data_IF_185560061711
#
_entry.id   IF_185560061711
#
_cell.length_a   1.000
_cell.length_b   1.000
_cell.length_c   1.000
_cell.angle_alpha   90.00
_cell.angle_beta   90.00
_cell.angle_gamma   90.00
#
_symmetry.space_group_name_H-M   'P 1'
#
loop_
_entity.id
_entity.type
_entity.pdbx_description
1 polymer ?
#
# COMPACT_ATOMS: atom_id res chain seq x y z
N UNK A 1 23.99 -7.28 19.76
CA UNK A 1 23.21 -7.25 18.42
C UNK A 1 21.88 -7.39 18.88
N UNK A 2 21.23 -6.10 18.98
CA UNK A 2 20.32 -5.57 19.31
C UNK A 2 18.80 -5.06 17.83
N UNK A 3 18.59 -5.62 17.32
CA UNK A 3 17.73 -5.96 15.94
C UNK A 3 16.57 -4.64 16.46
N UNK A 4 17.25 -3.39 15.98
CA UNK A 4 16.48 -2.53 15.53
C UNK A 4 14.81 -3.34 15.07
N UNK A 5 14.14 -3.07 16.08
CA UNK A 5 12.52 -3.54 15.79
C UNK A 5 12.41 -1.86 14.80
N UNK A 6 12.36 -2.37 13.50
CA UNK A 6 10.88 -1.16 12.60
C UNK A 6 9.93 -0.96 13.45
N UNK A 7 9.86 0.71 13.30
CA UNK A 7 8.63 1.42 14.18
C UNK A 7 7.47 0.85 13.27
N UNK A 8 7.29 0.20 11.99
CA UNK A 8 6.34 -0.42 11.45
C UNK A 8 5.44 -1.73 12.18
N UNK A 9 6.44 -2.39 13.22
CA UNK A 9 5.58 -3.63 13.96
C UNK A 9 5.45 -3.03 15.62
N UNK A 10 5.68 -1.78 16.21
CA UNK A 10 5.15 -1.33 17.13
C UNK A 10 3.76 -1.39 17.79
N UNK A 11 3.16 -1.18 16.34
CA UNK A 11 1.53 -1.03 17.00
C UNK A 11 0.68 -2.11 16.75
N UNK A 12 1.25 -3.33 16.46
CA UNK A 12 0.87 -4.65 16.01
C UNK A 12 1.04 -5.00 17.66
N UNK A 13 2.23 -5.28 18.07
CA UNK A 13 2.70 -5.73 19.10
C UNK A 13 2.18 -4.66 20.60
N UNK A 14 1.71 -3.55 20.22
CA UNK A 14 0.65 -3.11 21.24
C UNK A 14 -0.51 -3.39 21.27
N UNK A 15 -1.15 -3.61 20.13
CA UNK A 15 -2.45 -4.58 20.20
C UNK A 15 -2.50 -5.75 20.27
N UNK A 16 -1.51 -6.70 20.39
CA UNK A 16 -1.51 -7.87 20.80
C UNK A 16 -1.45 -7.72 22.60
N UNK A 17 -0.83 -6.60 23.11
CA UNK A 17 -0.58 -6.39 24.31
C UNK A 17 -1.96 -6.04 24.99
N UNK A 18 -2.68 -5.02 24.41
CA UNK A 18 -3.91 -4.52 24.99
C UNK A 18 -5.12 -6.04 24.69
N UNK A 19 -4.89 -7.01 24.10
CA UNK A 19 -5.70 -8.15 23.77
C UNK A 19 -5.73 -8.98 24.67
N UNK A 20 -3.91 -9.24 24.93
CA UNK A 20 -3.82 -9.87 26.07
C UNK A 20 -4.07 -9.17 27.56
N UNK A 21 -4.02 -7.68 27.71
CA UNK A 21 -4.44 -7.37 29.15
C UNK A 21 -6.13 -7.23 29.44
N UNK A 22 -6.42 -6.85 28.25
CA UNK A 22 -8.23 -6.93 28.43
C UNK A 22 -8.62 -8.27 28.44
N UNK A 23 -8.11 -9.09 28.30
CA UNK A 23 -8.44 -10.71 28.25
C UNK A 23 -8.42 -11.28 29.74
N UNK A 24 -6.76 -10.68 30.08
CA UNK A 24 -6.65 -11.12 31.90
C UNK A 24 -7.59 -10.25 32.77
N UNK A 25 -8.25 -8.74 32.35
CA UNK A 25 -8.88 -7.88 33.03
C UNK A 25 -10.04 -8.85 33.10
N UNK A 26 -10.94 -9.18 31.99
CA UNK A 26 -11.93 -9.60 32.29
C UNK A 26 -11.93 -10.93 33.09
N UNK A 27 -11.26 -11.88 32.71
CA UNK A 27 -10.95 -13.04 33.59
C UNK A 27 -11.20 -12.78 34.93
N UNK A 28 -10.36 -11.55 35.73
CA UNK A 28 -10.15 -11.12 36.80
C UNK A 28 -11.51 -10.68 37.68
N UNK A 29 -12.30 -9.92 36.59
CA UNK A 29 -13.56 -9.76 37.63
C UNK A 29 -14.11 -10.53 37.31
N UNK A 30 -14.29 -11.41 36.55
CA UNK A 30 -15.46 -12.73 36.86
C UNK A 30 -14.68 -13.61 37.47
N UNK A 31 -13.92 -13.68 38.23
CA UNK A 31 -13.33 -14.57 38.92
C UNK A 31 -13.66 -14.17 40.65
N UNK A 32 -14.27 -12.89 41.00
CA UNK A 32 -13.79 -12.36 41.99
C UNK A 32 -15.37 -12.29 42.62
N UNK A 33 -16.17 -12.63 42.12
CA UNK A 33 -17.73 -12.85 42.25
C UNK A 33 -18.93 -13.96 41.95
N UNK A 34 -19.64 -13.89 43.14
CA UNK A 34 -20.57 -15.12 43.64
C UNK A 34 -21.61 -14.81 42.44
N UNK A 35 -21.82 -15.30 40.84
CA UNK A 35 -22.59 -15.18 40.42
C UNK A 35 -22.90 -16.21 39.54
N UNK A 36 -24.06 -16.74 39.07
CA UNK A 36 -24.87 -17.91 38.70
C UNK A 36 -23.68 -18.62 37.40
N UNK A 37 -23.63 -19.50 37.65
CA UNK A 37 -21.79 -20.14 36.56
C UNK A 37 -22.94 -20.16 35.08
N UNK A 38 -23.79 -19.87 34.67
CA UNK A 38 -24.61 -19.91 33.37
C UNK A 38 -24.22 -18.45 33.01
N UNK A 39 -24.88 -17.65 33.70
CA UNK A 39 -24.87 -16.34 33.12
C UNK A 39 -23.38 -15.93 32.69
N UNK A 40 -22.40 -16.40 33.89
CA UNK A 40 -21.14 -15.77 34.29
C UNK A 40 -20.65 -16.42 32.65
N UNK A 41 -20.94 -17.66 32.11
CA UNK A 41 -20.39 -17.84 30.89
C UNK A 41 -21.00 -17.47 29.88
N UNK A 42 -21.51 -17.12 29.64
CA UNK A 42 -22.79 -16.12 28.55
C UNK A 42 -22.04 -15.06 28.42
N UNK A 43 -21.72 -14.39 29.51
CA UNK A 43 -20.89 -13.19 29.58
C UNK A 43 -19.62 -13.37 28.92
N UNK A 44 -19.00 -14.11 29.62
CA UNK A 44 -17.57 -14.22 28.90
C UNK A 44 -17.55 -14.89 27.28
N UNK A 45 -18.52 -15.53 27.01
CA UNK A 45 -18.45 -15.93 25.56
C UNK A 45 -18.83 -14.76 24.42
N UNK A 46 -19.23 -13.67 24.84
CA UNK A 46 -20.51 -12.60 24.53
C UNK A 46 -18.51 -11.89 24.33
N UNK A 47 -17.90 -11.68 25.59
CA UNK A 47 -17.05 -10.48 25.52
C UNK A 47 -15.83 -11.26 24.27
N UNK A 48 -15.62 -12.12 24.99
CA UNK A 48 -14.34 -13.06 24.13
C UNK A 48 -14.67 -13.04 22.36
N UNK A 49 -15.65 -13.16 21.87
CA UNK A 49 -16.49 -13.28 20.32
C UNK A 49 -16.81 -11.83 20.15
N UNK A 50 -16.98 -10.77 21.03
CA UNK A 50 -16.68 -9.15 20.11
C UNK A 50 -15.44 -8.94 20.12
N UNK A 51 -14.71 -9.01 21.14
CA UNK A 51 -13.18 -9.07 21.14
C UNK A 51 -12.23 -9.78 20.05
N UNK A 52 -12.73 -10.94 19.77
CA UNK A 52 -12.18 -11.53 18.70
C UNK A 52 -12.41 -10.80 17.10
N UNK A 53 -14.21 -10.57 17.44
CA UNK A 53 -13.97 -9.68 15.73
C UNK A 53 -13.75 -8.96 15.78
N UNK A 54 -13.72 -8.14 16.64
CA UNK A 54 -12.96 -6.49 16.67
C UNK A 54 -11.29 -6.72 16.12
N UNK A 55 -10.81 -7.67 16.62
CA UNK A 55 -9.51 -8.19 16.50
C UNK A 55 -9.63 -8.43 14.90
N UNK A 56 -9.99 -9.33 14.63
CA UNK A 56 -9.99 -9.62 13.34
C UNK A 56 -10.67 -8.79 12.27
N UNK A 57 -11.58 -7.70 13.07
CA UNK A 57 -11.88 -6.61 11.78
C UNK A 57 -10.55 -5.41 11.70
N UNK A 58 -10.09 -5.23 12.44
CA UNK A 58 -8.51 -4.32 12.52
C UNK A 58 -7.34 -5.09 11.93
N UNK A 59 -7.26 -6.48 12.10
CA UNK A 59 -6.28 -7.18 11.03
C UNK A 59 -7.03 -7.21 9.81
N UNK A 60 -8.11 -7.20 8.76
CA UNK A 60 -8.31 -7.45 8.08
C UNK A 60 -8.26 -5.93 7.30
N UNK A 61 -8.66 -4.98 7.52
CA UNK A 61 -8.77 -3.38 7.21
C UNK A 61 -6.92 -3.01 6.91
N UNK A 62 -6.50 -3.51 7.99
CA UNK A 62 -4.68 -3.33 7.61
C UNK A 62 -4.40 -3.91 6.33
N UNK A 63 -4.16 -5.17 6.74
CA UNK A 63 -4.27 -5.73 5.25
C UNK A 63 -4.50 -5.38 3.73
N UNK A 64 -6.02 -5.22 4.10
CA UNK A 64 -6.63 -4.22 2.93
C UNK A 64 -6.15 -2.99 2.23
N UNK A 65 -5.90 -2.12 3.30
CA UNK A 65 -5.24 -0.74 3.34
C UNK A 65 -3.47 -0.94 2.20
N UNK A 66 -2.66 -2.04 2.98
CA UNK A 66 -1.72 -2.52 2.55
C UNK A 66 -1.22 -3.05 1.15
N UNK A 67 -2.24 -3.57 0.68
CA UNK A 67 -2.70 -4.40 -0.60
C UNK A 67 -2.84 -3.11 -1.07
N UNK A 68 -4.35 -2.27 -1.22
CA UNK A 68 -4.27 -1.14 -1.92
C UNK A 68 -3.55 -0.54 -2.77
N UNK A 69 -2.84 -0.02 -1.70
CA UNK A 69 -1.54 0.85 -1.65
C UNK A 69 -0.52 0.07 -2.84
N UNK A 70 -0.74 -1.66 -2.64
CA UNK A 70 0.44 -1.89 -3.22
C UNK A 70 -0.27 -1.75 -4.70
N UNK A 71 -1.67 -2.38 -4.90
CA UNK A 71 -1.87 -2.53 -6.02
C UNK A 71 -1.81 -1.01 -6.91
N UNK A 72 -2.23 0.33 -6.33
CA UNK A 72 -2.04 1.35 -6.96
C UNK A 72 -0.76 1.93 -7.40
N UNK A 73 -0.04 1.63 -7.01
CA UNK A 73 1.51 1.65 -6.84
C UNK A 73 2.09 1.16 -7.99
N UNK A 74 1.83 -0.47 -8.15
CA UNK A 74 1.87 -1.37 -9.69
C UNK A 74 1.10 -0.70 -10.69
N UNK A 75 -0.02 -0.29 -10.60
CA UNK A 75 -0.95 0.31 -11.46
C UNK A 75 -0.22 1.54 -12.70
N UNK A 76 0.36 2.73 -11.53
CA UNK A 76 1.31 3.65 -11.73
C UNK A 76 2.38 3.25 -12.54
N UNK A 77 3.19 2.29 -12.23
CA UNK A 77 4.58 1.61 -12.18
C UNK A 77 4.35 1.50 -13.79
N UNK A 78 3.31 0.46 -13.54
CA UNK A 78 2.73 -0.13 -15.31
C UNK A 78 2.36 1.24 -16.27
N UNK A 79 1.64 1.86 -15.79
CA UNK A 79 1.25 2.77 -16.80
C UNK A 79 2.94 3.71 -17.02
N UNK A 80 3.85 4.15 -16.20
CA UNK A 80 4.94 4.40 -16.39
C UNK A 80 6.09 3.84 -17.87
N UNK A 81 5.92 2.30 -16.94
CA UNK A 81 6.29 1.53 -18.25
C UNK A 81 5.99 1.57 -19.43
N UNK A 82 4.43 1.54 -19.28
CA UNK A 82 3.69 1.78 -21.07
C UNK A 82 4.75 3.14 -21.90
N UNK A 83 4.35 3.88 -21.15
CA UNK A 83 4.42 5.71 -21.88
C UNK A 83 5.92 5.90 -22.13
N UNK A 84 6.97 5.26 -21.23
CA UNK A 84 8.52 5.15 -21.86
C UNK A 84 8.67 3.58 -22.71
N UNK A 85 7.87 2.93 -23.03
CA UNK A 85 7.80 1.63 -23.68
C UNK A 85 7.59 2.51 -25.36
N UNK A 86 6.28 3.01 -25.14
CA UNK A 86 5.25 3.89 -26.25
C UNK A 86 7.05 5.10 -26.96
N UNK A 87 7.21 5.89 -25.95
CA UNK A 87 8.62 6.78 -26.36
C UNK A 87 9.67 6.16 -27.30
N UNK A 88 10.35 4.52 -26.79
CA UNK A 88 11.39 3.97 -26.66
C UNK A 88 10.78 3.20 -28.43
N UNK A 89 10.09 3.36 -28.66
CA UNK A 89 9.41 2.76 -30.56
C UNK A 89 9.19 3.88 -31.06
N UNK A 90 8.63 4.62 -30.62
CA UNK A 90 8.64 6.19 -31.15
C UNK A 90 10.03 6.43 -31.63
N UNK A 91 10.50 6.96 -30.84
CA UNK A 91 11.93 7.15 -31.20
C UNK A 91 13.06 6.32 -32.53
N UNK A 92 12.74 4.54 -31.69
CA UNK A 92 13.44 3.47 -32.92
C UNK A 92 12.54 4.13 -34.04
N UNK A 93 11.36 4.17 -34.62
CA UNK A 93 10.52 4.72 -36.00
C UNK A 93 12.15 5.84 -36.35
N UNK A 94 11.80 6.69 -35.42
CA UNK A 94 12.28 8.08 -35.92
C UNK A 94 13.59 7.49 -36.29
N UNK A 95 14.31 7.06 -35.56
CA UNK A 95 16.06 6.62 -35.73
C UNK A 95 15.78 5.92 -37.35
N UNK A 96 15.32 4.84 -37.26
CA UNK A 96 14.90 3.89 -38.56
C UNK A 96 14.67 4.67 -39.32
N UNK A 97 13.93 5.37 -39.40
CA UNK A 97 13.75 6.41 -41.05
C UNK A 97 15.19 7.42 -41.09
N UNK A 98 15.85 6.80 -42.10
CA UNK A 98 16.99 7.86 -42.42
C UNK A 98 17.09 9.45 -42.79
N UNK A 99 15.21 9.71 -42.59
CA UNK A 99 14.83 10.74 -42.94
C UNK A 99 13.89 11.50 -42.17
N UNK A 100 13.96 12.27 -41.35
CA UNK A 100 13.37 13.04 -40.39
C UNK A 100 12.01 13.80 -41.09
N UNK A 101 10.99 14.06 -41.03
CA UNK A 101 9.70 14.81 -41.58
C UNK A 101 9.26 15.85 -40.54
N UNK A 102 8.80 16.80 -40.88
CA UNK A 102 8.43 18.05 -39.87
C UNK A 102 7.42 17.21 -38.91
N UNK A 103 6.26 15.87 -39.82
CA UNK A 103 5.03 15.65 -38.79
C UNK A 103 6.35 14.59 -37.56
N UNK A 104 6.84 13.65 -37.68
CA UNK A 104 7.89 13.26 -36.99
C UNK A 104 8.34 14.10 -35.76
N UNK A 105 8.83 15.24 -36.08
CA UNK A 105 9.02 16.62 -35.23
C UNK A 105 7.67 16.53 -34.07
N UNK A 106 6.41 16.84 -34.54
CA UNK A 106 5.45 16.96 -33.99
C UNK A 106 4.90 15.63 -33.08
N UNK A 107 5.08 14.68 -33.78
CA UNK A 107 4.62 13.39 -32.62
C UNK A 107 5.70 13.47 -31.18
N UNK A 108 7.10 13.79 -31.67
CA UNK A 108 7.99 13.81 -30.78
C UNK A 108 7.59 14.84 -29.50
N UNK A 109 7.04 15.92 -29.46
CA UNK A 109 6.83 16.88 -29.00
C UNK A 109 5.45 16.76 -28.47
N UNK A 110 4.12 15.72 -28.91
CA UNK A 110 3.64 15.16 -28.39
C UNK A 110 3.76 14.28 -27.25
N UNK A 111 4.73 13.71 -27.47
CA UNK A 111 5.20 12.80 -27.07
C UNK A 111 5.93 13.27 -25.25
N UNK A 112 6.87 14.30 -25.48
CA UNK A 112 7.06 14.82 -24.21
C UNK A 112 6.71 15.45 -23.30
N UNK A 113 5.00 15.98 -23.97
CA UNK A 113 3.86 16.64 -23.37
C UNK A 113 3.17 15.69 -22.39
N UNK A 114 3.25 13.97 -22.95
CA UNK A 114 2.44 12.79 -21.80
C UNK A 114 3.85 12.57 -21.23
N UNK A 115 4.92 12.62 -21.39
CA UNK A 115 6.00 12.10 -20.38
C UNK A 115 5.91 13.44 -19.35
N UNK A 116 5.88 14.36 -19.53
CA UNK A 116 5.69 15.36 -18.30
C UNK A 116 4.62 15.30 -17.65
N UNK A 117 3.32 14.21 -18.07
CA UNK A 117 2.39 14.16 -17.13
C UNK A 117 2.98 12.76 -16.09
N UNK A 118 3.44 11.63 -16.66
CA UNK A 118 4.02 10.78 -15.93
C UNK A 118 5.56 10.86 -15.02
N UNK A 119 6.48 11.03 -15.85
CA UNK A 119 7.86 11.11 -15.66
C UNK A 119 8.04 12.31 -14.51
N UNK A 120 9.21 11.93 -13.71
CA UNK A 120 10.21 12.35 -12.86
C UNK A 120 10.59 13.88 -13.37
N UNK A 121 10.64 15.09 -12.31
CA UNK A 121 11.43 16.38 -13.00
C UNK A 121 12.90 15.65 -14.00
N UNK A 122 13.32 14.98 -13.12
CA UNK A 122 15.01 14.47 -13.46
C UNK A 122 14.68 14.22 -15.06
N UNK A 123 13.71 13.48 -15.65
CA UNK A 123 13.42 12.98 -16.95
C UNK A 123 12.98 13.69 -17.83
N UNK A 124 12.75 15.17 -17.41
CA UNK A 124 12.37 15.91 -18.22
C UNK A 124 13.49 17.10 -18.78
N UNK A 125 14.09 17.30 -17.58
CA UNK A 125 15.68 17.90 -17.96
C UNK A 125 16.42 16.86 -18.87
N UNK A 126 16.53 15.99 -18.69
CA UNK A 126 17.28 14.91 -19.62
C UNK A 126 16.51 15.07 -21.12
N UNK A 127 15.78 15.01 -21.10
CA UNK A 127 14.57 14.56 -22.49
C UNK A 127 15.09 16.14 -23.11
N UNK A 128 14.91 17.08 -22.49
CA UNK A 128 14.82 18.84 -22.98
C UNK A 128 16.05 19.17 -23.50
N UNK A 129 17.53 18.25 -22.96
CA UNK A 129 18.58 18.26 -23.27
C UNK A 129 19.05 17.70 -24.39
N UNK A 130 18.67 17.10 -24.81
CA UNK A 130 18.28 15.82 -26.14
C UNK A 130 17.91 16.63 -27.81
N UNK A 131 16.55 17.11 -27.24
CA UNK A 131 15.93 18.07 -28.27
C UNK A 131 16.66 19.09 -28.80
#
# INVERSE_FOLDING_TARGET
MTKKLTHKNIPVLALIAIVLALGYLVLRIIFNDTTPTITFELFAAILGFTLTTLVTFLLLNKQTDAELRKEESIQFLNLKMSVYQELLKQLHDVISKRKIKKEDITELRLLNQQISFVASAEVLQAFNSFV
#
